data_IF_285057372405
#
_entry.id   IF_285057372405
#
_cell.length_a   1.000
_cell.length_b   1.000
_cell.length_c   1.000
_cell.angle_alpha   90.00
_cell.angle_beta   90.00
_cell.angle_gamma   90.00
#
_symmetry.space_group_name_H-M   'P 1'
#
loop_
_entity.id
_entity.type
_entity.pdbx_description
1 polymer ?
#
# COMPACT_ATOMS: atom_id res chain seq x y z
N UNK A 1 -8.86 -16.11 15.46
CA UNK A 1 -8.84 -15.41 13.96
C UNK A 1 -8.58 -14.18 13.07
N UNK A 2 -7.76 -13.71 13.30
CA UNK A 2 -8.02 -12.42 12.53
C UNK A 2 -8.76 -12.21 11.40
N UNK A 3 -9.61 -11.82 10.74
CA UNK A 3 -10.34 -11.33 8.99
C UNK A 3 -9.61 -10.65 8.71
N UNK A 4 -9.16 -11.14 7.27
CA UNK A 4 -8.70 -10.75 6.34
C UNK A 4 -9.33 -10.29 5.40
N UNK A 5 -8.81 -8.77 4.61
CA UNK A 5 -9.65 -8.39 3.52
C UNK A 5 -8.66 -7.93 2.58
N UNK A 6 -9.21 -7.57 1.26
CA UNK A 6 -8.37 -7.16 -0.12
C UNK A 6 -8.75 -5.75 0.59
N UNK A 7 -7.42 -5.67 0.48
CA UNK A 7 -7.17 -3.55 0.33
C UNK A 7 -6.52 -3.71 -0.98
N UNK A 8 -7.51 -2.76 -1.56
CA UNK A 8 -6.49 -2.44 -3.45
C UNK A 8 -5.85 -0.75 -3.35
N UNK A 9 -4.81 -0.60 -3.94
CA UNK A 9 -4.38 0.95 -4.16
C UNK A 9 -3.90 1.22 -5.29
N UNK A 10 -3.12 2.36 -5.52
CA UNK A 10 -2.47 2.72 -6.59
C UNK A 10 -1.10 3.59 -6.14
N UNK A 11 -0.04 3.68 -6.47
CA UNK A 11 1.15 4.33 -6.52
C UNK A 11 1.37 5.29 -7.59
N UNK A 12 1.50 6.63 -6.50
CA UNK A 12 1.57 7.90 -7.94
C UNK A 12 2.67 9.03 -7.71
N UNK A 13 2.75 9.49 -8.57
CA UNK A 13 3.91 10.48 -8.49
C UNK A 13 3.18 11.87 -7.99
N UNK A 14 4.14 12.45 -7.63
CA UNK A 14 4.08 14.10 -7.24
C UNK A 14 3.12 14.82 -8.45
N UNK A 15 2.93 14.37 -9.95
CA UNK A 15 2.03 15.05 -10.61
C UNK A 15 1.02 13.67 -11.07
N UNK A 16 0.39 13.06 -9.87
CA UNK A 16 -0.65 12.08 -9.95
C UNK A 16 0.07 10.84 -11.02
N UNK A 17 0.76 10.80 -11.87
CA UNK A 17 0.67 9.80 -12.13
C UNK A 17 1.31 8.56 -11.94
N UNK A 18 0.42 7.23 -12.61
CA UNK A 18 0.57 6.27 -12.21
C UNK A 18 2.30 5.66 -11.98
N UNK A 19 2.81 5.54 -11.30
CA UNK A 19 4.37 4.52 -11.16
C UNK A 19 4.25 2.68 -10.74
N UNK A 20 4.53 2.29 -11.91
CA UNK A 20 4.17 0.72 -12.17
C UNK A 20 6.29 0.29 -11.46
N UNK A 21 5.94 -0.36 -11.26
CA UNK A 21 7.21 -1.37 -10.53
C UNK A 21 7.16 -0.81 -9.09
N UNK A 22 6.73 0.21 -8.46
CA UNK A 22 7.11 0.58 -7.15
C UNK A 22 6.93 -0.50 -6.01
N UNK A 23 7.42 -0.58 -5.46
CA UNK A 23 7.63 -1.30 -4.13
C UNK A 23 6.74 -1.22 -3.40
N UNK A 24 5.51 -1.67 -2.74
CA UNK A 24 4.91 -1.10 -1.15
C UNK A 24 4.75 -2.34 -0.30
N UNK A 25 5.01 -1.59 0.90
CA UNK A 25 5.33 -2.98 1.88
C UNK A 25 4.25 -2.16 3.51
N UNK A 26 4.16 -3.08 4.18
CA UNK A 26 3.80 -2.71 5.63
C UNK A 26 4.67 -2.26 6.31
N UNK A 27 4.57 -1.24 6.78
CA UNK A 27 6.03 -0.86 7.94
C UNK A 27 5.37 -0.90 9.45
N UNK A 28 3.98 -0.58 9.40
CA UNK A 28 3.40 -0.68 10.75
C UNK A 28 1.94 -1.43 10.74
N UNK A 29 1.77 -2.16 12.02
CA UNK A 29 0.40 -2.54 12.25
C UNK A 29 -0.34 -2.89 13.48
N UNK A 30 -1.53 -2.80 13.54
CA UNK A 30 -2.11 -2.54 14.91
C UNK A 30 -1.68 -4.71 15.51
N UNK A 31 -1.53 -5.55 14.74
CA UNK A 31 -1.47 -7.09 14.37
C UNK A 31 -0.18 -7.44 14.31
N UNK A 32 -0.09 -8.45 14.43
CA UNK A 32 1.67 -8.87 13.66
C UNK A 32 1.15 -9.51 11.93
N UNK A 33 1.38 -8.98 11.67
CA UNK A 33 2.15 -9.37 10.19
C UNK A 33 3.43 -9.87 9.60
N UNK A 34 3.75 -10.40 8.65
CA UNK A 34 4.93 -11.03 8.14
C UNK A 34 4.97 -9.56 7.13
N UNK A 35 6.80 -9.33 6.98
CA UNK A 35 6.24 -8.09 5.79
C UNK A 35 6.55 -8.67 4.54
N UNK A 36 5.25 -7.66 3.94
CA UNK A 36 4.50 -8.36 2.75
C UNK A 36 4.97 -7.29 1.42
N UNK A 37 5.85 -7.72 0.76
CA UNK A 37 6.53 -6.56 -0.30
C UNK A 37 5.51 -7.01 -1.09
N UNK A 38 4.87 -5.68 -1.83
CA UNK A 38 4.34 -6.16 -3.96
C UNK A 38 5.02 -5.14 -4.49
N UNK A 39 4.63 -5.64 -5.82
CA UNK A 39 5.04 -4.72 -6.91
C UNK A 39 3.94 -4.27 -7.72
N UNK A 40 4.12 -2.51 -7.20
CA UNK A 40 2.89 -2.57 -8.14
C UNK A 40 2.89 -2.54 -9.80
N UNK A 41 2.00 -2.85 -10.88
CA UNK A 41 1.14 -3.37 -11.74
C UNK A 41 1.79 -2.11 -12.66
N UNK A 42 1.38 -2.41 -14.24
CA UNK A 42 2.01 -1.40 -15.01
C UNK A 42 1.14 -0.22 -15.07
N UNK A 43 0.16 -0.01 -14.34
CA UNK A 43 -0.79 1.08 -14.02
C UNK A 43 -0.55 1.48 -12.75
N UNK A 44 0.19 0.88 -11.67
CA UNK A 44 0.82 1.50 -10.19
C UNK A 44 0.05 1.04 -9.14
N UNK A 45 -1.01 0.01 -9.62
CA UNK A 45 -2.50 -0.74 -8.78
C UNK A 45 -1.22 -1.92 -8.26
N UNK A 46 -1.87 -2.38 -6.62
CA UNK A 46 -1.38 -3.25 -6.09
C UNK A 46 -2.69 -3.69 -5.10
N UNK A 47 -3.06 -4.71 -4.41
CA UNK A 47 -3.63 -5.46 -4.54
C UNK A 47 -2.90 -6.32 -2.95
N UNK A 48 -3.44 -6.12 -1.60
CA UNK A 48 -2.56 -6.83 -0.40
C UNK A 48 -3.92 -7.51 0.50
N UNK A 49 -3.99 -8.48 0.64
CA UNK A 49 -4.53 -9.13 1.88
C UNK A 49 -4.41 -9.00 3.08
N UNK A 50 -5.14 -8.06 3.83
CA UNK A 50 -4.46 -7.62 5.59
C UNK A 50 -5.25 -7.90 6.21
N UNK A 51 -5.22 -8.31 7.35
CA UNK A 51 -6.41 -8.53 9.05
C UNK A 51 -6.70 -7.24 8.81
N UNK A 52 -8.35 -7.02 9.10
CA UNK A 52 -8.79 -6.20 10.16
C UNK A 52 -8.08 -4.98 10.85
N UNK A 53 -8.11 -3.76 10.82
CA UNK A 53 -7.30 -2.97 11.81
C UNK A 53 -6.97 -1.80 11.14
N UNK A 54 -5.77 -0.88 11.85
CA UNK A 54 -4.67 -0.18 10.96
C UNK A 54 -3.23 -0.37 10.71
N UNK A 55 -2.88 0.16 9.65
CA UNK A 55 -1.63 -0.56 8.87
C UNK A 55 -1.11 0.75 8.05
N UNK A 56 0.09 0.94 8.39
CA UNK A 56 0.72 1.95 7.40
C UNK A 56 1.63 1.53 5.99
N UNK A 57 1.12 1.61 5.06
CA UNK A 57 1.96 1.63 3.91
C UNK A 57 3.02 2.30 3.65
N UNK A 58 4.21 2.04 3.12
CA UNK A 58 5.08 2.64 2.47
C UNK A 58 5.16 2.07 0.72
N UNK A 59 5.17 2.79 0.13
CA UNK A 59 5.62 2.91 -1.36
C UNK A 59 6.93 3.34 -1.28
N UNK A 60 8.03 2.20 -2.56
CA UNK A 60 9.13 3.18 -3.06
C UNK A 60 9.36 3.04 -4.41
N UNK A 61 10.05 4.10 -5.14
CA UNK A 61 11.07 3.89 -6.34
C UNK A 61 11.77 4.43 -7.23
N UNK A 62 13.22 4.19 -7.31
CA UNK A 62 13.90 4.98 -7.48
C UNK A 62 14.94 6.08 -6.48
N UNK A 63 14.40 5.86 -5.19
CA UNK A 63 14.78 6.69 -4.27
C UNK A 63 14.15 7.68 -3.61
N UNK A 64 12.65 7.50 -4.42
CA UNK A 64 11.61 8.38 -3.90
C UNK A 64 11.14 7.53 -2.80
N UNK A 65 10.22 8.37 -2.36
CA UNK A 65 8.96 7.23 -1.09
C UNK A 65 7.94 7.86 -0.89
N UNK A 66 6.98 7.22 -0.52
CA UNK A 66 5.36 7.62 0.05
C UNK A 66 4.59 6.66 1.04
N UNK A 67 4.14 7.42 2.13
CA UNK A 67 3.57 6.25 3.53
C UNK A 67 2.06 7.33 3.39
N UNK A 68 1.06 6.11 3.83
CA UNK A 68 -0.06 6.06 4.26
C UNK A 68 -0.93 5.19 4.94
N UNK A 69 -1.52 6.19 6.03
CA UNK A 69 -2.14 5.23 7.26
C UNK A 69 -3.61 4.98 6.80
N UNK A 70 -3.57 3.73 6.98
CA UNK A 70 -5.18 2.83 6.04
C UNK A 70 -5.65 2.20 7.32
N UNK A 71 -7.40 1.57 7.42
CA UNK A 71 -7.58 1.18 8.24
C UNK A 71 -8.14 0.15 7.01
N UNK A 72 -8.11 -0.90 7.77
CA UNK A 72 -8.82 -2.48 6.93
C UNK A 72 -10.14 -2.82 7.60
N UNK A 73 -11.27 -2.80 6.76
CA UNK A 73 -11.59 -2.37 5.90
C UNK A 73 -11.46 -0.86 5.18
N UNK A 74 -10.73 -0.52 3.88
CA UNK A 74 -10.77 0.61 4.04
C UNK A 74 -12.25 0.61 2.75
N UNK A 75 -12.50 1.94 2.77
CA UNK A 75 -13.99 2.20 1.74
C UNK A 75 -13.77 2.42 0.29
N UNK A 76 -12.39 2.65 -0.01
CA UNK A 76 -11.84 2.75 -1.16
C UNK A 76 -10.71 1.94 -1.76
N UNK A 77 -10.32 3.11 -2.80
CA UNK A 77 -8.80 2.92 -2.97
C UNK A 77 -7.95 3.58 -2.54
N UNK A 78 -7.24 2.67 -2.03
CA UNK A 78 -6.08 3.26 -1.17
C UNK A 78 -4.76 4.46 -2.12
N UNK A 79 -4.42 5.22 -1.93
CA UNK A 79 -3.81 6.20 -2.48
C UNK A 79 -1.96 6.81 -2.23
N UNK A 80 -0.92 5.85 -2.65
CA UNK A 80 0.20 6.29 -1.99
C UNK A 80 1.07 7.15 -2.78
N UNK A 81 1.48 8.56 -2.52
CA UNK A 81 2.02 9.50 -3.56
C UNK A 81 3.49 9.49 -2.77
N UNK A 82 4.47 9.30 -4.35
CA UNK A 82 5.59 9.24 -3.77
C UNK A 82 6.71 10.73 -3.66
N UNK A 83 7.17 10.80 -3.17
CA UNK A 83 8.43 12.40 -2.96
C UNK A 83 9.16 12.77 -3.08
#
# INVERSE_FOLDING_TARGET
>A
MTTRRWLRGVVVDGADAPVPGAYVVVVEASVPLPEIALVADAQGGFAINLPEGTCRLRAEDAGRAGEVEVTVPAPGEVRIQLR
#
